data_IF_630501361249
#
_entry.id   IF_630501361249
#
_cell.length_a   1.000
_cell.length_b   1.000
_cell.length_c   1.000
_cell.angle_alpha   90.00
_cell.angle_beta   90.00
_cell.angle_gamma   90.00
#
_symmetry.space_group_name_H-M   'P 1'
#
loop_
_entity.id
_entity.type
_entity.pdbx_description
1 polymer ?
#
# COMPACT_ATOMS: atom_id res chain seq x y z
N UNK A 1 -3.00 3.33 -13.71
CA UNK A 1 -3.80 4.00 -14.91
C UNK A 1 -2.94 2.88 -16.66
N UNK A 2 -1.19 3.30 -15.96
CA UNK A 2 -0.34 2.34 -16.97
C UNK A 2 -0.75 0.81 -17.26
N UNK A 3 -0.81 -0.02 -15.93
CA UNK A 3 -1.89 -1.36 -16.42
C UNK A 3 -3.12 -1.25 -16.76
N UNK A 4 -3.63 -0.50 -16.69
CA UNK A 4 -4.65 -0.52 -17.16
C UNK A 4 -4.81 -0.42 -19.08
N UNK A 5 -3.60 0.44 -19.68
CA UNK A 5 -3.47 0.41 -21.10
C UNK A 5 -2.70 -0.37 -21.64
N UNK A 6 -1.81 -1.35 -20.60
CA UNK A 6 -1.17 -2.25 -21.07
C UNK A 6 -1.85 -3.87 -21.04
N UNK A 7 -2.83 -4.22 -20.53
CA UNK A 7 -3.86 -5.00 -20.52
C UNK A 7 -4.76 -4.48 -21.84
N UNK A 8 -4.94 -6.39 -21.78
CA UNK A 8 -5.46 -6.78 -23.43
C UNK A 8 -6.82 -6.25 -23.52
N UNK A 9 -7.40 -6.59 -22.18
CA UNK A 9 -8.87 -6.38 -22.22
C UNK A 9 -9.06 -4.29 -21.94
N UNK A 10 -8.00 -3.61 -21.83
CA UNK A 10 -8.13 -2.63 -21.24
C UNK A 10 -8.76 -1.79 -22.74
N UNK A 11 -8.31 -0.10 -22.42
CA UNK A 11 -9.25 0.77 -23.43
C UNK A 11 -8.57 0.94 -24.52
N UNK A 12 -7.34 0.39 -24.96
CA UNK A 12 -5.87 0.13 -25.77
C UNK A 12 -5.51 -1.15 -26.16
N UNK A 13 -6.62 -2.14 -25.79
CA UNK A 13 -6.30 -3.26 -26.27
C UNK A 13 -4.71 -3.73 -26.09
N UNK A 14 -3.98 -3.58 -24.75
CA UNK A 14 -2.70 -3.69 -24.50
C UNK A 14 -2.29 -3.04 -24.85
N UNK A 15 -1.98 -1.76 -26.07
CA UNK A 15 -1.35 -1.10 -26.17
C UNK A 15 -0.92 0.12 -25.59
N UNK A 16 0.65 0.47 -25.86
CA UNK A 16 0.65 1.37 -25.09
C UNK A 16 0.86 2.78 -25.57
N UNK A 17 -0.54 3.57 -26.07
CA UNK A 17 -0.63 4.27 -26.82
C UNK A 17 -1.48 5.84 -25.70
N UNK A 18 -1.22 6.54 -26.24
CA UNK A 18 -1.96 7.78 -25.95
C UNK A 18 -3.86 7.72 -26.33
N UNK A 19 -4.82 7.59 -24.95
CA UNK A 19 -5.83 7.39 -25.77
C UNK A 19 -6.58 8.40 -26.79
N UNK A 20 -5.92 9.22 -26.52
CA UNK A 20 -6.78 10.69 -27.19
C UNK A 20 -5.75 11.22 -28.49
N UNK A 21 -4.85 10.42 -29.11
CA UNK A 21 -3.78 10.31 -30.30
C UNK A 21 -4.09 9.40 -30.81
N UNK A 22 -3.76 8.00 -30.04
CA UNK A 22 -3.18 6.59 -31.03
C UNK A 22 -1.81 6.39 -31.18
N UNK A 23 -0.99 7.93 -30.62
CA UNK A 23 0.26 7.62 -30.54
C UNK A 23 1.15 6.93 -29.40
N UNK A 24 2.12 6.42 -29.82
CA UNK A 24 3.23 5.59 -29.01
C UNK A 24 3.79 6.86 -28.32
N UNK A 25 4.65 6.81 -27.09
CA UNK A 25 5.64 7.86 -26.29
C UNK A 25 7.17 6.92 -26.90
N UNK A 26 7.39 7.93 -27.21
CA UNK A 26 8.91 7.43 -27.47
C UNK A 26 9.89 7.71 -26.45
N UNK A 27 9.59 8.83 -25.08
CA UNK A 27 10.26 8.63 -23.61
C UNK A 27 9.47 8.56 -22.81
N UNK A 28 9.56 7.72 -22.05
CA UNK A 28 8.74 7.51 -20.52
C UNK A 28 9.54 7.73 -19.38
N UNK A 29 9.05 8.24 -18.44
CA UNK A 29 9.81 8.84 -16.70
C UNK A 29 9.03 7.86 -16.10
N UNK A 30 9.64 7.07 -15.20
CA UNK A 30 8.98 6.29 -14.35
C UNK A 30 9.18 7.25 -12.77
N UNK A 31 8.64 7.91 -12.15
CA UNK A 31 8.85 8.29 -10.63
C UNK A 31 8.18 7.42 -9.74
N UNK A 32 9.38 6.68 -8.85
CA UNK A 32 9.02 6.07 -7.31
C UNK A 32 8.83 6.71 -6.17
N UNK A 33 8.56 6.39 -5.40
CA UNK A 33 8.02 7.08 -3.97
C UNK A 33 7.17 8.13 -4.10
N UNK A 34 6.27 8.29 -5.07
CA UNK A 34 5.37 9.50 -5.04
C UNK A 34 4.43 9.52 -3.75
N UNK A 35 4.63 10.57 -3.40
CA UNK A 35 3.42 10.78 -1.74
C UNK A 35 4.14 9.63 -0.89
N UNK A 36 5.04 8.77 -1.35
CA UNK A 36 5.50 7.57 0.09
C UNK A 36 7.12 8.17 0.55
N UNK A 37 7.26 7.45 1.66
CA UNK A 37 8.81 8.09 2.32
C UNK A 37 9.06 9.32 1.96
N UNK A 38 7.55 10.35 2.47
CA UNK A 38 7.82 11.69 2.24
C UNK A 38 7.60 12.27 3.66
N UNK A 39 7.80 13.07 4.25
CA UNK A 39 7.71 13.58 5.48
C UNK A 39 7.03 14.80 5.69
N UNK A 40 6.74 15.48 4.51
CA UNK A 40 5.42 16.71 4.42
C UNK A 40 4.32 16.09 4.62
N UNK A 41 3.40 17.33 4.90
CA UNK A 41 1.55 17.01 5.04
C UNK A 41 0.78 16.33 4.13
N UNK A 42 1.68 16.48 3.13
CA UNK A 42 0.80 15.47 1.50
C UNK A 42 1.25 14.24 1.52
N UNK A 43 2.69 13.72 1.96
CA UNK A 43 2.94 12.00 2.15
C UNK A 43 2.60 11.31 3.13
N UNK A 44 3.46 10.28 2.89
CA UNK A 44 2.98 9.34 4.23
C UNK A 44 5.17 8.65 4.08
N UNK A 45 5.02 8.60 5.52
CA UNK A 45 6.29 8.54 5.80
C UNK A 45 6.41 6.62 5.37
N UNK A 46 5.84 6.03 5.81
CA UNK A 46 6.22 4.65 5.28
C UNK A 46 6.09 4.55 3.65
N UNK A 47 6.98 3.60 3.42
CA UNK A 47 7.15 3.09 1.47
C UNK A 47 6.20 1.91 1.50
N UNK A 48 5.82 2.17 0.26
CA UNK A 48 4.19 1.62 -0.01
C UNK A 48 4.87 -0.10 -0.67
N UNK A 49 6.00 -0.23 -0.72
CA UNK A 49 6.82 -1.47 -0.48
C UNK A 49 6.83 -2.27 -2.00
N UNK A 50 5.55 -2.31 -2.62
CA UNK A 50 5.56 -3.00 -3.66
C UNK A 50 6.17 -2.50 -5.39
N UNK A 51 6.22 -0.56 -4.96
CA UNK A 51 6.17 0.06 -6.10
C UNK A 51 7.72 -0.46 -6.75
N UNK A 52 8.88 -0.93 -6.39
CA UNK A 52 10.30 -1.19 -6.60
C UNK A 52 10.00 -2.50 -8.08
N UNK A 53 9.20 -2.94 -7.22
CA UNK A 53 8.83 -4.44 -8.22
C UNK A 53 8.46 -3.93 -9.56
N UNK A 54 6.99 -3.32 -9.73
CA UNK A 54 5.81 -3.16 -10.30
C UNK A 54 6.66 -2.20 -11.30
N UNK A 55 7.66 -1.13 -11.33
CA UNK A 55 8.16 -0.41 -11.82
C UNK A 55 8.87 -1.04 -13.05
N UNK A 56 10.12 -1.96 -12.58
CA UNK A 56 10.64 -2.78 -12.92
C UNK A 56 9.75 -3.61 -14.19
N UNK A 57 9.18 -3.95 -13.47
CA UNK A 57 7.75 -4.75 -14.13
C UNK A 57 7.65 -4.05 -15.72
N UNK A 58 6.65 -2.64 -15.66
CA UNK A 58 6.34 -1.68 -16.16
C UNK A 58 8.05 -1.25 -17.60
N UNK A 59 8.66 -1.07 -17.36
CA UNK A 59 9.78 -0.73 -17.67
C UNK A 59 10.49 -1.72 -18.71
N UNK A 60 10.24 -2.83 -18.21
CA UNK A 60 11.09 -4.26 -18.74
C UNK A 60 9.38 -4.67 -20.27
N UNK A 61 8.49 -4.38 -19.64
CA UNK A 61 7.42 -4.63 -20.35
C UNK A 61 7.23 -3.52 -21.61
N UNK A 62 7.64 -2.27 -21.51
CA UNK A 62 7.87 -1.24 -22.06
C UNK A 62 9.05 -1.26 -23.05
N UNK A 63 10.26 -1.70 -22.88
CA UNK A 63 11.41 -2.24 -23.49
C UNK A 63 11.13 -3.12 -24.43
N UNK A 64 10.37 -4.78 -23.85
CA UNK A 64 9.90 -5.49 -24.92
C UNK A 64 9.49 -5.33 -26.15
N UNK A 65 8.45 -4.83 -25.54
CA UNK A 65 7.19 -4.39 -27.00
C UNK A 65 7.97 -3.32 -27.41
N UNK A 66 8.07 -2.19 -26.97
CA UNK A 66 8.54 -1.27 -28.25
C UNK A 66 10.43 -1.00 -27.63
N UNK A 67 11.41 -1.45 -28.73
CA UNK A 67 12.28 -1.44 -28.16
C UNK A 67 13.39 -0.41 -28.38
N UNK A 68 12.52 0.88 -29.22
CA UNK A 68 13.11 2.00 -29.04
C UNK A 68 12.48 3.53 -28.27
N UNK A 69 11.56 2.82 -26.89
CA UNK A 69 11.31 3.17 -26.47
C UNK A 69 12.50 3.79 -25.20
N UNK A 70 12.79 4.86 -24.58
CA UNK A 70 13.38 5.53 -23.87
C UNK A 70 12.80 5.43 -22.53
N UNK A 71 13.20 4.51 -21.70
CA UNK A 71 12.93 4.24 -20.19
C UNK A 71 14.05 4.73 -19.03
N UNK A 72 13.32 5.98 -18.53
CA UNK A 72 14.10 6.46 -17.16
C UNK A 72 13.31 6.44 -16.35
N UNK A 73 14.14 5.62 -15.22
CA UNK A 73 12.98 4.80 -13.69
C UNK A 73 14.37 6.08 -12.82
N UNK A 74 13.19 7.37 -11.90
CA UNK A 74 13.76 8.10 -10.80
C UNK A 74 13.62 7.16 -9.81
N UNK A 75 14.52 7.34 -8.84
CA UNK A 75 14.70 6.21 -7.51
C UNK A 75 15.18 6.53 -6.51
N UNK A 76 14.90 6.05 -5.13
CA UNK A 76 15.86 7.14 -3.78
C UNK A 76 16.61 5.92 -3.79
N UNK A 77 15.83 4.64 -3.13
CA UNK A 77 16.92 3.52 -3.27
C UNK A 77 15.73 2.33 -3.89
N UNK A 78 16.34 1.02 -4.27
CA UNK A 78 15.53 -0.21 -5.04
C UNK A 78 15.48 -1.05 -3.40
N UNK A 79 13.89 -1.49 -3.49
CA UNK A 79 13.54 -2.15 -2.87
C UNK A 79 12.92 -3.55 -2.86
N UNK A 80 13.77 -4.61 -3.52
CA UNK A 80 13.30 -5.74 -4.14
C UNK A 80 13.41 -6.91 -3.02
N UNK A 81 12.65 -7.24 -1.52
CA UNK A 81 12.80 -8.06 -1.02
C UNK A 81 12.24 -9.36 -1.50
N UNK A 82 13.12 -10.39 -1.62
CA UNK A 82 12.11 -11.73 -2.36
C UNK A 82 13.40 -12.55 -3.20
N UNK A 83 13.22 -14.24 -2.78
CA UNK A 83 14.24 -14.89 -3.65
C UNK A 83 13.53 -14.05 -5.12
N UNK A 84 14.84 -14.30 -6.00
CA UNK A 84 14.80 -13.76 -7.13
C UNK A 84 14.71 -12.30 -7.26
N UNK A 85 13.71 -11.47 -6.74
CA UNK A 85 13.50 -10.34 -6.94
C UNK A 85 14.55 -9.15 -7.15
N UNK A 86 16.03 -9.04 -6.58
CA UNK A 86 16.57 -8.52 -7.17
C UNK A 86 17.41 -8.66 -8.27
N UNK A 87 17.42 -9.92 -8.57
CA UNK A 87 17.65 -10.33 -9.95
C UNK A 87 16.43 -9.98 -11.32
N UNK A 88 15.43 -9.76 -10.89
CA UNK A 88 14.45 -9.45 -11.61
C UNK A 88 14.74 -7.83 -12.04
N UNK A 89 15.21 -7.20 -10.99
CA UNK A 89 15.62 -5.44 -11.02
C UNK A 89 16.66 -5.38 -12.28
N UNK A 90 17.48 -6.01 -11.20
CA UNK A 90 19.19 -6.08 -12.22
C UNK A 90 18.78 -6.79 -13.81
N UNK A 91 17.88 -7.25 -13.74
CA UNK A 91 17.22 -8.00 -15.40
C UNK A 91 16.95 -6.52 -15.99
N UNK A 92 16.00 -5.84 -15.87
CA UNK A 92 15.65 -4.65 -16.24
C UNK A 92 16.58 -3.27 -16.73
N UNK A 93 17.55 -3.43 -15.92
CA UNK A 93 18.70 -2.69 -16.11
C UNK A 93 19.73 -3.38 -17.31
N UNK A 94 20.11 -4.61 -17.07
CA UNK A 94 21.60 -5.32 -18.10
C UNK A 94 20.99 -6.01 -18.94
N UNK A 95 19.99 -6.32 -19.39
CA UNK A 95 18.92 -6.98 -20.45
C UNK A 95 18.06 -5.84 -21.43
N UNK A 96 17.20 -5.57 -20.70
CA UNK A 96 16.14 -4.42 -20.83
C UNK A 96 16.63 -2.72 -21.51
N UNK A 97 17.69 -2.33 -21.09
CA UNK A 97 18.78 -1.47 -21.07
C UNK A 97 17.64 -0.12 -20.43
N UNK A 98 16.94 -0.20 -19.35
CA UNK A 98 16.18 0.58 -18.44
C UNK A 98 17.53 1.41 -17.97
N UNK A 99 16.87 2.64 -18.12
CA UNK A 99 17.98 3.73 -17.71
C UNK A 99 17.85 3.78 -15.77
N UNK A 100 18.06 3.50 -14.56
CA UNK A 100 18.13 3.70 -13.22
C UNK A 100 18.53 5.63 -12.74
N UNK A 101 18.15 6.47 -12.41
CA UNK A 101 18.49 6.87 -11.74
C UNK A 101 18.41 7.74 -10.69
N UNK A 102 19.61 7.21 -9.67
CA UNK A 102 19.37 7.41 -8.41
C UNK A 102 19.06 8.89 -8.12
N UNK A 103 17.62 9.41 -7.54
CA UNK A 103 17.28 11.14 -7.68
C UNK A 103 16.28 11.33 -6.98
N UNK A 104 15.60 12.19 -7.39
CA UNK A 104 14.26 12.92 -6.87
C UNK A 104 13.84 14.10 -7.76
N UNK A 105 12.78 13.83 -8.42
CA UNK A 105 12.20 14.67 -8.97
C UNK A 105 11.75 15.63 -8.55
N UNK A 106 11.76 16.89 -8.55
CA UNK A 106 11.47 18.29 -7.52
C UNK A 106 10.15 18.91 -8.51
N UNK A 107 10.20 18.51 -9.98
CA UNK A 107 8.71 19.25 -10.15
C UNK A 107 8.53 18.58 -11.82
N UNK A 108 7.41 18.00 -11.81
CA UNK A 108 7.10 17.74 -13.05
C UNK A 108 5.60 18.86 -13.80
N UNK A 109 6.27 19.65 -14.71
CA UNK A 109 5.27 20.91 -15.55
C UNK A 109 5.03 20.45 -16.72
N UNK A 110 3.91 21.30 -17.26
CA UNK A 110 3.40 21.27 -18.83
C UNK A 110 2.85 22.42 -19.24
N UNK A 111 3.88 22.36 -20.34
CA UNK A 111 3.73 24.02 -20.78
C UNK A 111 2.55 24.19 -21.51
N UNK A 112 2.47 25.06 -22.57
CA UNK A 112 0.89 26.06 -22.96
C UNK A 112 0.60 24.59 -24.29
N UNK A 113 1.42 23.97 -24.77
CA UNK A 113 1.24 23.26 -26.18
C UNK A 113 0.93 21.74 -25.81
N UNK A 114 0.84 21.51 -23.92
CA UNK A 114 1.04 19.98 -23.74
C UNK A 114 2.16 19.26 -23.25
N UNK A 115 3.59 20.36 -23.72
CA UNK A 115 4.62 19.44 -23.39
C UNK A 115 4.85 18.90 -21.81
N UNK A 116 5.71 17.60 -21.69
CA UNK A 116 6.29 17.34 -20.44
C UNK A 116 7.77 18.08 -20.10
N UNK A 117 7.84 18.63 -19.12
CA UNK A 117 9.16 19.00 -18.23
C UNK A 117 9.07 18.04 -17.53
N UNK A 118 10.55 17.04 -16.72
CA UNK A 118 10.77 16.99 -15.74
C UNK A 118 11.84 17.38 -14.86
N UNK A 119 11.95 18.31 -14.03
CA UNK A 119 12.90 18.60 -13.20
C UNK A 119 13.67 17.82 -12.08
N UNK A 120 14.66 16.98 -12.07
CA UNK A 120 15.33 16.13 -11.66
C UNK A 120 16.93 16.38 -10.90
N UNK A 121 17.45 15.93 -9.85
CA UNK A 121 18.53 15.46 -9.65
C UNK A 121 19.24 13.99 -9.97
N UNK A 122 20.59 13.83 -9.96
CA UNK A 122 20.99 12.66 -9.93
C UNK A 122 21.54 12.96 -8.93
N UNK A 123 21.81 11.95 -8.30
CA UNK A 123 22.46 12.19 -6.28
C UNK A 123 24.26 11.44 -6.80
N UNK A 124 24.18 10.74 -7.79
CA UNK A 124 25.43 10.00 -7.89
C UNK A 124 26.44 11.25 -8.85
N UNK A 125 25.62 11.92 -9.79
CA UNK A 125 26.58 12.88 -10.42
C UNK A 125 26.89 14.35 -9.89
N UNK A 126 25.54 14.56 -8.87
CA UNK A 126 25.37 15.62 -8.13
C UNK A 126 24.74 16.77 -9.32
N UNK A 127 24.38 16.41 -10.45
CA UNK A 127 23.95 17.03 -11.48
C UNK A 127 22.09 17.23 -11.46
N UNK A 128 22.22 18.09 -12.15
CA UNK A 128 20.31 18.87 -12.52
C UNK A 128 20.11 18.81 -13.73
N UNK A 129 19.34 17.68 -13.76
CA UNK A 129 18.62 16.60 -14.89
C UNK A 129 17.49 17.63 -15.33
N UNK A 130 17.05 17.83 -16.70
CA UNK A 130 15.80 18.31 -17.49
C UNK A 130 15.81 17.39 -18.67
N UNK A 131 14.50 16.54 -18.47
CA UNK A 131 14.16 15.72 -19.56
C UNK A 131 12.90 15.96 -19.90
N UNK A 132 12.07 15.93 -21.22
CA UNK A 132 11.38 16.27 -21.83
C UNK A 132 10.74 14.60 -22.50
N UNK A 133 10.03 14.05 -21.50
CA UNK A 133 9.31 12.83 -21.71
C UNK A 133 8.01 13.34 -22.46
N UNK A 134 7.63 12.10 -23.44
CA UNK A 134 6.46 12.37 -23.85
C UNK A 134 5.29 11.69 -22.49
N UNK A 135 5.65 10.72 -21.98
CA UNK A 135 5.02 10.17 -20.63
C UNK A 135 5.23 9.80 -19.54
N UNK A 136 4.99 10.69 -18.28
CA UNK A 136 5.24 10.50 -17.14
C UNK A 136 4.57 9.63 -16.39
N UNK A 137 4.84 8.32 -15.58
CA UNK A 137 4.35 7.40 -14.96
C UNK A 137 5.01 7.84 -13.78
N UNK A 138 4.02 7.82 -12.56
CA UNK A 138 3.65 8.20 -10.87
C UNK A 138 3.55 6.68 -10.34
N UNK A 139 4.18 6.28 -9.76
CA UNK A 139 4.34 5.32 -8.64
C UNK A 139 3.66 6.10 -7.75
N UNK A 140 2.34 5.82 -7.08
CA UNK A 140 2.08 6.72 -6.05
C UNK A 140 1.82 5.68 -4.99
N UNK A 141 2.28 6.18 -4.05
CA UNK A 141 1.76 5.75 -2.81
C UNK A 141 0.57 4.93 -2.38
N UNK A 142 0.62 3.56 -1.70
CA UNK A 142 -0.45 2.54 -1.27
C UNK A 142 -0.69 3.09 0.13
N UNK A 143 -2.45 3.61 0.09
CA UNK A 143 -3.17 4.02 1.20
C UNK A 143 -3.90 3.41 1.27
N UNK A 144 -4.53 3.15 2.93
CA UNK A 144 -5.91 2.67 3.14
C UNK A 144 -7.04 3.10 2.59
N UNK A 145 -8.59 1.86 2.17
CA UNK A 145 -9.42 2.74 1.86
C UNK A 145 -10.08 3.96 2.34
N UNK A 146 -10.40 4.88 1.90
CA UNK A 146 -11.10 5.92 2.78
C UNK A 146 -12.01 5.46 4.03
N UNK A 147 -12.74 4.20 3.46
CA UNK A 147 -13.42 4.11 4.54
C UNK A 147 -13.34 2.96 5.61
N UNK A 148 -11.85 2.89 5.66
CA UNK A 148 -11.41 1.93 6.80
C UNK A 148 -11.37 2.12 7.91
N UNK A 149 -11.73 3.43 8.22
CA UNK A 149 -11.83 4.15 9.71
C UNK A 149 -13.19 3.94 10.04
N UNK A 150 -14.30 3.72 9.37
CA UNK A 150 -15.25 3.61 9.82
C UNK A 150 -15.73 2.39 9.19
N UNK A 151 -15.03 1.19 8.86
CA UNK A 151 -14.72 -0.16 9.22
C UNK A 151 -14.62 -0.31 10.45
N UNK A 152 -13.13 -0.02 10.92
CA UNK A 152 -12.82 -0.05 12.03
C UNK A 152 -13.65 0.32 13.02
N UNK A 153 -13.87 1.21 13.17
CA UNK A 153 -15.36 1.61 14.30
C UNK A 153 -16.64 0.47 14.49
N UNK A 154 -17.22 0.43 13.62
CA UNK A 154 -18.06 -0.93 13.23
C UNK A 154 -17.41 -2.31 13.91
N UNK A 155 -16.78 -2.63 13.92
CA UNK A 155 -15.83 -3.92 13.98
C UNK A 155 -15.28 -3.84 15.86
N UNK A 156 -15.64 -2.56 15.98
CA UNK A 156 -14.06 -2.15 17.36
C UNK A 156 -13.00 -2.48 16.77
N UNK A 157 -12.08 -2.21 15.98
CA UNK A 157 -10.93 -3.28 15.83
C UNK A 157 -9.86 -1.92 15.67
N UNK A 158 -8.84 -1.95 16.01
CA UNK A 158 -7.57 -0.74 16.34
C UNK A 158 -7.14 -0.16 14.69
N UNK A 159 -6.49 0.82 14.79
CA UNK A 159 -6.17 0.91 13.48
C UNK A 159 -4.56 1.94 13.41
N UNK A 160 -3.70 2.09 12.86
CA UNK A 160 -2.73 2.66 13.30
C UNK A 160 -2.74 4.55 13.02
N UNK A 161 -1.29 5.62 12.96
CA UNK A 161 -1.79 6.77 13.06
C UNK A 161 -2.14 6.92 10.77
N UNK A 162 -1.80 5.63 10.15
CA UNK A 162 -1.93 5.89 8.92
C UNK A 162 -3.03 5.33 8.46
N UNK A 163 -4.19 4.42 8.94
CA UNK A 163 -5.58 4.05 9.00
C UNK A 163 -5.38 2.69 8.75
N UNK A 164 -4.13 1.94 8.58
CA UNK A 164 -4.11 0.29 8.57
C UNK A 164 -4.79 0.05 9.67
N UNK A 165 -5.71 -0.97 9.70
CA UNK A 165 -5.78 -2.13 10.90
C UNK A 165 -4.15 -2.37 11.78
N UNK A 166 -4.17 -2.70 13.03
CA UNK A 166 -3.25 -3.16 13.31
C UNK A 166 -3.52 -4.85 14.29
N UNK A 167 -2.58 -5.57 14.29
CA UNK A 167 -2.38 -7.29 14.38
C UNK A 167 -2.29 -7.22 16.43
N UNK A 168 -2.85 -7.93 16.91
CA UNK A 168 -2.85 -8.17 18.40
C UNK A 168 -1.87 -8.52 18.63
N UNK A 169 -0.50 -8.99 17.87
CA UNK A 169 0.97 -9.06 18.09
C UNK A 169 1.80 -9.49 16.76
N UNK A 170 3.04 -8.43 16.66
CA UNK A 170 3.42 -8.88 15.44
C UNK A 170 4.09 -10.34 14.78
N UNK A 171 4.55 -10.88 16.06
CA UNK A 171 4.85 -11.70 16.20
C UNK A 171 4.10 -13.77 16.25
N UNK A 172 3.52 -12.88 17.26
CA UNK A 172 2.67 -14.40 17.98
C UNK A 172 1.37 -14.06 17.82
N UNK A 173 0.65 -13.36 16.69
CA UNK A 173 -0.98 -13.48 16.58
C UNK A 173 -0.77 -12.39 15.36
N UNK A 174 0.12 -12.62 14.31
CA UNK A 174 0.53 -11.63 13.55
C UNK A 174 -1.12 -11.01 11.90
N UNK A 175 -2.17 -12.30 12.27
CA UNK A 175 -2.93 -12.55 11.47
C UNK A 175 -4.78 -12.19 12.10
N UNK A 176 -4.58 -11.75 13.98
CA UNK A 176 -5.56 -11.71 14.37
C UNK A 176 -5.54 -10.49 14.93
N UNK A 177 -6.64 -9.30 14.77
CA UNK A 177 -6.74 -7.94 15.83
C UNK A 177 -7.02 -8.26 17.14
N UNK A 178 -6.40 -7.31 17.55
CA UNK A 178 -6.89 -7.07 19.13
C UNK A 178 -8.46 -6.98 19.30
N UNK A 179 -9.11 -7.21 18.69
CA UNK A 179 -11.21 -7.60 18.71
C UNK A 179 -10.99 -9.21 18.51
N UNK A 180 -11.40 -9.67 19.39
CA UNK A 180 -12.06 -11.09 19.02
C UNK A 180 -12.77 -11.41 18.28
N UNK A 181 -12.88 -12.57 17.26
CA UNK A 181 -13.36 -12.76 16.16
C UNK A 181 -12.89 -12.02 14.39
N UNK A 182 -11.69 -10.95 14.79
CA UNK A 182 -11.61 -10.27 13.39
C UNK A 182 -10.07 -10.63 13.75
N UNK A 183 -10.10 -10.98 11.80
CA UNK A 183 -8.67 -11.34 11.07
C UNK A 183 -8.41 -10.47 10.14
N UNK A 184 -6.84 -10.29 9.78
CA UNK A 184 -6.36 -9.29 8.85
C UNK A 184 -6.10 -10.43 8.22
N UNK A 185 -6.25 -9.67 6.67
CA UNK A 185 -5.72 -10.27 5.44
C UNK A 185 -5.15 -9.18 4.80
N UNK A 186 -3.85 -9.17 4.01
CA UNK A 186 -3.93 -8.30 2.63
C UNK A 186 -3.31 -6.91 3.47
N UNK A 187 -3.48 -6.14 2.62
CA UNK A 187 -3.03 -4.70 2.37
C UNK A 187 -3.83 -4.10 3.36
N UNK A 188 -4.97 -4.59 4.20
CA UNK A 188 -5.54 -3.57 5.41
C UNK A 188 -4.99 -3.60 6.71
N UNK A 189 -3.58 -3.94 6.69
CA UNK A 189 -2.90 -4.16 7.60
C UNK A 189 -1.29 -3.05 6.68
N UNK A 190 -1.15 -3.14 5.72
CA UNK A 190 0.07 -2.39 5.19
C UNK A 190 0.15 -2.76 3.95
N UNK A 191 0.92 -2.22 3.51
CA UNK A 191 1.13 -2.60 2.14
C UNK A 191 2.01 -3.85 1.92
N UNK A 192 2.04 -4.86 1.05
CA UNK A 192 2.01 -6.06 0.59
C UNK A 192 2.39 -6.57 -0.34
N UNK A 193 2.82 -7.85 -1.03
CA UNK A 193 2.80 -8.04 -2.48
C UNK A 193 1.64 -9.27 -2.59
N UNK A 194 1.91 -9.50 -3.48
CA UNK A 194 0.57 -10.88 -3.82
C UNK A 194 1.03 -12.38 -2.99
N UNK A 195 2.51 -12.28 -3.19
CA UNK A 195 2.46 -13.75 -2.34
C UNK A 195 2.62 -13.49 -0.56
N UNK A 196 3.00 -12.42 -0.12
CA UNK A 196 2.39 -11.84 1.07
C UNK A 196 1.02 -12.13 1.20
N UNK A 197 0.38 -11.34 0.43
CA UNK A 197 -1.07 -11.09 0.84
C UNK A 197 -1.89 -12.48 0.72
N UNK A 198 -1.53 -14.08 -0.37
CA UNK A 198 -1.89 -15.26 -0.16
C UNK A 198 -1.69 -15.78 0.81
N UNK A 199 -0.35 -15.85 1.29
CA UNK A 199 0.46 -16.75 2.17
C UNK A 199 -0.29 -15.79 3.66
N UNK A 200 -1.02 -14.57 3.97
CA UNK A 200 -1.43 -14.13 5.25
C UNK A 200 -3.08 -14.78 5.33
N UNK A 201 -3.74 -14.70 3.94
CA UNK A 201 -4.95 -15.22 3.91
C UNK A 201 -5.12 -16.21 3.95
N UNK A 202 -4.08 -17.22 3.57
CA UNK A 202 -4.00 -18.97 4.22
C UNK A 202 -3.45 -18.96 5.95
N UNK A 203 -2.91 -18.14 6.63
CA UNK A 203 -3.16 -17.90 8.34
C UNK A 203 -4.16 -17.37 8.71
N UNK A 204 -4.75 -16.53 8.20
CA UNK A 204 -5.78 -16.06 9.00
C UNK A 204 -7.45 -17.03 8.70
N UNK A 205 -7.36 -17.87 7.32
CA UNK A 205 -8.48 -18.70 7.13
C UNK A 205 -7.71 -19.92 8.48
N UNK A 206 -6.77 -20.22 8.46
CA UNK A 206 -6.78 -21.27 9.38
C UNK A 206 -6.71 -20.73 10.94
N UNK A 207 -6.26 -19.96 11.20
CA UNK A 207 -7.16 -19.15 12.77
C UNK A 207 -8.77 -19.29 12.54
N UNK A 208 -9.30 -18.43 11.72
CA UNK A 208 -11.03 -18.71 11.69
C UNK A 208 -11.40 -20.19 11.71
N UNK A 209 -10.74 -21.05 11.06
CA UNK A 209 -10.91 -22.41 11.11
C UNK A 209 -10.37 -23.23 12.55
N UNK A 210 -9.51 -23.11 13.05
CA UNK A 210 -9.36 -23.33 14.80
C UNK A 210 -10.03 -22.75 15.67
N UNK A 211 -10.82 -21.72 15.40
CA UNK A 211 -11.99 -20.42 15.89
C UNK A 211 -13.38 -21.71 15.95
N UNK A 212 -13.44 -21.97 14.73
CA UNK A 212 -14.69 -22.43 14.43
C UNK A 212 -14.96 -23.75 14.78
N UNK A 213 -14.02 -24.41 14.50
CA UNK A 213 -14.21 -26.09 14.72
C UNK A 213 -13.77 -26.75 16.12
N UNK A 214 -14.40 -25.41 17.08
CA UNK A 214 -14.42 -25.89 18.63
C UNK A 214 -16.10 -25.69 18.70
N UNK A 215 -16.59 -26.54 19.73
CA UNK A 215 -17.99 -26.70 19.41
C UNK A 215 -18.60 -25.69 20.66
N UNK A 216 -17.51 -25.40 21.71
CA UNK A 216 -17.80 -24.27 22.27
C UNK A 216 -16.46 -23.48 22.45
N UNK A 217 -16.81 -22.08 23.09
CA UNK A 217 -15.42 -20.72 22.90
C UNK A 217 -15.52 -20.67 24.41
N UNK A 218 -14.69 -20.85 25.10
CA UNK A 218 -13.54 -20.77 26.07
C UNK A 218 -13.40 -18.67 26.36
N UNK A 219 -14.08 -18.47 26.97
CA UNK A 219 -13.86 -16.78 27.91
C UNK A 219 -12.96 -16.44 28.88
N UNK A 220 -12.73 -15.44 28.79
CA UNK A 220 -11.71 -15.06 29.62
C UNK A 220 -12.46 -15.20 31.20
N UNK A 221 -12.12 -16.21 32.16
CA UNK A 221 -12.80 -15.79 33.38
C UNK A 221 -12.46 -14.59 34.38
N UNK A 222 -11.36 -13.40 33.77
CA UNK A 222 -11.03 -12.48 34.27
C UNK A 222 -11.49 -11.12 33.91
N UNK A 223 -13.04 -11.87 33.45
CA UNK A 223 -13.86 -10.41 32.81
C UNK A 223 -14.97 -9.80 34.20
N UNK A 224 -14.83 -8.51 34.31
CA UNK A 224 -15.56 -7.89 35.16
C UNK A 224 -17.11 -8.14 34.83
N UNK A 225 -17.70 -8.66 36.10
CA UNK A 225 -19.08 -8.94 36.53
C UNK A 225 -19.85 -7.54 37.55
N UNK A 226 -21.12 -7.42 36.28
CA UNK A 226 -21.72 -6.54 37.70
C UNK A 226 -22.91 -7.05 37.89
N UNK A 227 -23.21 -7.91 39.21
CA UNK A 227 -23.93 -8.42 39.95
C UNK A 227 -25.45 -7.17 40.34
N UNK A 228 -25.98 -7.45 39.54
CA UNK A 228 -27.38 -6.54 39.31
C UNK A 228 -28.21 -6.45 40.80
N UNK A 229 -28.22 -7.26 41.64
CA UNK A 229 -29.04 -7.77 42.55
C UNK A 229 -28.25 -6.82 43.86
N UNK A 230 -27.03 -6.58 43.81
CA UNK A 230 -26.19 -5.97 44.97
C UNK A 230 -25.50 -4.04 44.66
N UNK A 231 -25.71 -4.25 42.93
CA UNK A 231 -25.55 -3.11 42.37
C UNK A 231 -26.13 -1.91 43.18
N UNK A 232 -25.61 -0.94 44.02
CA UNK A 232 -26.45 0.55 44.05
C UNK A 232 -26.44 1.48 43.20
N UNK A 233 -26.21 0.99 42.28
CA UNK A 233 -26.59 2.33 41.01
C UNK A 233 -25.50 3.30 41.07
N UNK A 234 -24.75 3.41 41.37
CA UNK A 234 -23.75 4.73 41.81
C UNK A 234 -22.56 4.76 40.79
N UNK A 235 -22.84 4.25 39.48
CA UNK A 235 -22.22 4.55 38.22
C UNK A 235 -20.39 5.13 38.14
N UNK A 236 -19.66 4.29 39.27
CA UNK A 236 -18.58 4.72 39.30
C UNK A 236 -17.38 3.91 38.26
N UNK A 237 -17.85 2.66 38.20
CA UNK A 237 -17.94 1.79 36.98
C UNK A 237 -18.08 2.21 35.28
N UNK A 238 -18.72 2.88 35.01
CA UNK A 238 -18.62 3.32 34.07
C UNK A 238 -17.59 4.37 34.03
N UNK A 239 -17.74 5.73 35.06
CA UNK A 239 -16.78 6.62 35.23
C UNK A 239 -15.53 6.53 35.13
N UNK A 240 -15.05 5.60 35.80
CA UNK A 240 -13.56 5.01 35.35
C UNK A 240 -13.00 4.04 34.60
N UNK A 241 -13.59 3.66 33.87
CA UNK A 241 -13.64 2.53 32.74
C UNK A 241 -13.09 3.57 31.47
N UNK A 242 -11.45 3.22 31.51
CA UNK A 242 -10.94 4.29 30.11
C UNK A 242 -11.37 3.39 28.88
N UNK A 243 -12.38 2.57 28.78
CA UNK A 243 -12.47 1.87 27.26
C UNK A 243 -14.02 2.54 27.12
N UNK A 244 -14.79 3.05 28.14
CA UNK A 244 -16.23 2.83 28.04
C UNK A 244 -16.71 1.82 27.88
N UNK A 245 -16.70 0.63 28.38
CA UNK A 245 -17.45 -0.41 27.77
C UNK A 245 -18.52 -0.95 29.09
N UNK A 246 -18.43 0.21 29.92
CA UNK A 246 -19.92 -0.61 30.76
C UNK A 246 -21.18 0.86 30.56
N UNK A 247 -22.16 0.23 30.24
CA UNK A 247 -23.37 1.14 29.94
C UNK A 247 -24.29 0.98 31.41
N UNK A 248 -25.42 1.58 31.29
CA UNK A 248 -26.31 1.85 32.46
C UNK A 248 -27.80 1.79 31.87
N UNK A 249 -28.71 1.36 32.44
CA UNK A 249 -29.86 1.78 32.19
C UNK A 249 -30.84 2.47 33.14
N UNK A 250 -31.39 3.83 33.33
CA UNK A 250 -32.03 3.85 33.95
C UNK A 250 -33.71 3.25 34.37
N UNK A 251 -34.13 2.49 35.06
CA UNK A 251 -35.25 1.67 35.25
C UNK A 251 -35.95 2.50 35.93
N UNK A 252 -36.92 2.88 35.22
CA UNK A 252 -37.74 3.59 35.67
C UNK A 252 -38.93 2.73 37.09
#
# INVERSE_FOLDING_TARGET
>A
QLERLTNAAGPTEGHLVFPSTGKEPKKVVIVSCVGSRDTTERGKTYCSKICCMYNAKHAMYIREKYPNVDVTVFYIDVRTPGKGFDEFYRRAVEEYGVHYVRGQVGKVAVDGDGKLTVFASDLNSGKHLMLFPDLVVLAGAVKPSPDARKLATMLTASIDNDDFYVEAHPKLRPVESPTAGVFLSGMCQGPKDIPETVSQAGAAAAKVIGLLAKDHLETNPCTALCHENICSGCKTCAHVCPYGAITYEVKQ
#
